data_IF_729335796803
#
_entry.id   IF_729335796803
#
_cell.length_a   1.000
_cell.length_b   1.000
_cell.length_c   1.000
_cell.angle_alpha   90.00
_cell.angle_beta   90.00
_cell.angle_gamma   90.00
#
_symmetry.space_group_name_H-M   'P 1'
#
loop_
_entity.id
_entity.type
_entity.pdbx_description
1 polymer ?
#
# COMPACT_ATOMS: atom_id res chain seq x y z
N UNK A 1 -83.86 41.24 -103.53
CA UNK A 1 -83.89 41.93 -101.90
C UNK A 1 -83.22 40.23 -101.82
N UNK A 2 -82.24 39.88 -100.67
CA UNK A 2 -81.41 41.13 -100.39
C UNK A 2 -80.47 39.41 -99.77
N UNK A 3 -78.87 40.10 -99.14
CA UNK A 3 -78.17 39.59 -98.51
C UNK A 3 -78.20 38.59 -97.19
N UNK A 4 -77.30 37.63 -96.94
CA UNK A 4 -76.25 37.55 -95.72
C UNK A 4 -76.06 35.88 -95.72
N UNK A 5 -74.87 35.67 -95.49
CA UNK A 5 -73.47 35.07 -94.84
C UNK A 5 -73.89 34.18 -93.71
N UNK A 6 -73.01 32.63 -93.97
CA UNK A 6 -71.92 32.17 -92.83
C UNK A 6 -71.13 31.25 -93.52
N UNK A 7 -70.34 31.62 -93.46
CA UNK A 7 -68.85 30.82 -92.14
C UNK A 7 -69.24 29.15 -92.39
N UNK A 8 -67.85 28.30 -92.19
CA UNK A 8 -66.80 28.01 -91.52
C UNK A 8 -65.87 27.53 -92.33
N UNK A 9 -64.53 27.68 -91.60
CA UNK A 9 -63.66 27.08 -92.36
C UNK A 9 -62.85 26.07 -91.52
N UNK A 10 -63.13 24.41 -91.58
CA UNK A 10 -61.62 24.07 -90.86
C UNK A 10 -60.85 24.16 -90.49
N UNK A 11 -59.94 23.96 -89.33
CA UNK A 11 -58.53 24.37 -89.37
C UNK A 11 -58.23 23.58 -88.60
N UNK A 12 -58.09 22.06 -88.74
CA UNK A 12 -56.91 20.81 -88.49
C UNK A 12 -55.97 21.38 -87.85
N UNK A 13 -55.67 20.80 -86.57
CA UNK A 13 -54.24 21.50 -86.12
C UNK A 13 -53.17 20.29 -86.48
N UNK A 14 -52.02 20.79 -86.76
CA UNK A 14 -50.60 20.37 -86.94
C UNK A 14 -49.79 20.22 -85.28
N UNK A 15 -49.37 19.29 -84.35
CA UNK A 15 -48.70 19.41 -83.13
C UNK A 15 -47.36 19.16 -83.84
N UNK A 16 -47.04 20.75 -83.27
CA UNK A 16 -45.28 20.83 -83.39
C UNK A 16 -45.11 21.02 -81.95
N UNK A 17 -44.28 19.75 -81.37
CA UNK A 17 -43.42 19.79 -80.34
C UNK A 17 -42.47 21.01 -80.16
N UNK A 18 -42.25 21.63 -78.80
CA UNK A 18 -41.63 22.55 -78.10
C UNK A 18 -39.65 21.68 -78.18
N UNK A 19 -39.14 22.30 -79.16
CA UNK A 19 -37.39 21.89 -78.35
C UNK A 19 -37.33 22.93 -77.59
N UNK A 20 -36.53 22.31 -76.27
CA UNK A 20 -35.90 22.56 -75.15
C UNK A 20 -34.46 23.21 -75.68
N UNK A 21 -34.88 24.68 -75.48
CA UNK A 21 -33.22 25.54 -76.06
C UNK A 21 -32.27 25.44 -75.18
N UNK A 22 -31.07 25.26 -75.38
CA UNK A 22 -29.78 24.86 -74.66
C UNK A 22 -28.88 25.68 -73.67
N UNK A 23 -29.99 27.65 -73.67
CA UNK A 23 -28.75 28.34 -73.20
C UNK A 23 -28.83 28.17 -71.71
N UNK A 24 -30.12 27.59 -70.84
CA UNK A 24 -29.75 27.43 -69.67
C UNK A 24 -29.25 26.15 -69.04
N UNK A 25 -28.91 25.43 -69.50
CA UNK A 25 -27.73 24.12 -69.23
C UNK A 25 -25.98 24.88 -69.16
N UNK A 26 -25.99 25.60 -69.65
CA UNK A 26 -24.28 26.46 -70.04
C UNK A 26 -24.50 27.29 -68.91
N UNK A 27 -25.43 27.86 -68.17
CA UNK A 27 -25.64 28.91 -67.28
C UNK A 27 -25.40 27.84 -65.51
N UNK A 28 -26.43 26.98 -66.02
CA UNK A 28 -26.50 25.53 -65.33
C UNK A 28 -24.85 25.46 -64.71
N UNK A 29 -24.44 25.09 -65.26
CA UNK A 29 -23.03 23.90 -65.60
C UNK A 29 -21.93 25.09 -65.00
N UNK A 30 -22.31 26.41 -65.53
CA UNK A 30 -21.09 27.12 -64.38
C UNK A 30 -21.76 27.10 -63.38
N UNK A 31 -22.46 27.69 -62.70
CA UNK A 31 -23.18 27.82 -61.55
C UNK A 31 -22.96 26.30 -60.21
N UNK A 32 -22.79 24.96 -61.16
CA UNK A 32 -22.03 23.50 -60.74
C UNK A 32 -20.67 23.58 -60.57
N UNK A 33 -20.06 24.43 -61.23
CA UNK A 33 -18.56 24.26 -61.18
C UNK A 33 -17.97 25.16 -60.16
N UNK A 34 -18.72 26.43 -60.11
CA UNK A 34 -18.32 27.10 -59.04
C UNK A 34 -19.01 26.65 -57.71
N UNK A 35 -19.99 25.96 -57.34
CA UNK A 35 -20.25 25.14 -56.46
C UNK A 35 -19.08 24.54 -55.87
N UNK A 36 -18.93 23.25 -56.89
CA UNK A 36 -17.40 22.07 -56.64
C UNK A 36 -16.26 22.96 -56.64
N UNK A 37 -15.78 24.27 -56.61
CA UNK A 37 -14.62 24.89 -56.51
C UNK A 37 -14.94 25.41 -55.07
N UNK A 38 -15.89 26.05 -54.74
CA UNK A 38 -16.08 26.45 -53.30
C UNK A 38 -16.07 25.16 -52.39
N UNK A 39 -16.70 24.16 -52.67
CA UNK A 39 -16.92 23.08 -51.71
C UNK A 39 -15.68 22.72 -51.21
N UNK A 40 -14.94 22.39 -52.94
CA UNK A 40 -13.13 22.05 -52.41
C UNK A 40 -12.72 22.41 -51.94
N UNK A 41 -12.33 23.96 -51.91
CA UNK A 41 -11.92 24.94 -51.36
C UNK A 41 -12.19 25.21 -49.77
N UNK A 42 -13.52 25.07 -49.40
CA UNK A 42 -13.96 24.55 -47.64
C UNK A 42 -13.52 23.01 -47.28
N UNK A 43 -13.43 22.01 -48.13
CA UNK A 43 -12.65 20.93 -47.74
C UNK A 43 -11.04 20.72 -47.49
N UNK A 44 -10.75 21.41 -48.27
CA UNK A 44 -9.05 21.83 -48.23
C UNK A 44 -8.81 22.55 -47.00
N UNK A 45 -9.81 23.52 -46.66
CA UNK A 45 -9.24 24.31 -45.52
C UNK A 45 -9.74 23.57 -44.32
N UNK A 46 -10.97 22.56 -44.02
CA UNK A 46 -11.49 21.97 -43.20
C UNK A 46 -10.25 20.86 -42.76
N UNK A 47 -9.64 19.94 -43.67
CA UNK A 47 -8.73 19.13 -43.73
C UNK A 47 -7.25 19.92 -43.02
N UNK A 48 -6.91 21.25 -43.48
CA UNK A 48 -5.64 21.51 -42.80
C UNK A 48 -6.09 21.83 -41.21
N UNK A 49 -7.18 22.52 -41.15
CA UNK A 49 -7.78 23.39 -39.70
C UNK A 49 -7.88 21.93 -38.95
N UNK A 50 -8.71 20.85 -39.29
CA UNK A 50 -8.44 19.80 -38.43
C UNK A 50 -7.11 18.88 -38.00
N UNK A 51 -6.41 19.01 -38.92
CA UNK A 51 -5.08 18.21 -38.67
C UNK A 51 -4.30 18.93 -38.26
N UNK A 52 -4.14 20.23 -37.71
CA UNK A 52 -3.00 20.87 -36.99
C UNK A 52 -3.83 20.87 -35.54
N UNK A 53 -5.29 20.51 -35.06
CA UNK A 53 -5.89 20.34 -33.90
C UNK A 53 -5.28 18.79 -33.32
N UNK A 54 -5.09 17.57 -34.33
CA UNK A 54 -4.87 16.54 -33.56
C UNK A 54 -3.28 16.31 -33.17
N UNK A 55 -2.15 17.06 -33.52
CA UNK A 55 -1.28 17.03 -32.89
C UNK A 55 -0.59 17.89 -31.81
N UNK A 56 -1.32 17.55 -30.69
CA UNK A 56 -1.81 18.29 -29.12
C UNK A 56 -0.90 17.06 -28.57
N UNK A 57 1.09 16.80 -29.06
CA UNK A 57 1.93 16.37 -27.98
C UNK A 57 1.47 16.03 -26.69
N UNK A 58 1.51 15.06 -25.97
CA UNK A 58 0.97 15.25 -24.86
C UNK A 58 2.13 15.75 -23.75
N UNK A 59 1.55 16.17 -22.98
CA UNK A 59 2.59 17.19 -21.58
C UNK A 59 3.51 16.05 -20.94
N UNK A 60 4.84 16.01 -21.35
CA UNK A 60 5.63 15.20 -20.66
C UNK A 60 5.62 15.18 -19.43
N UNK A 61 4.74 14.01 -18.82
CA UNK A 61 4.97 13.82 -17.69
C UNK A 61 6.43 13.36 -17.15
N UNK A 62 7.12 14.07 -16.70
CA UNK A 62 8.26 13.88 -15.78
C UNK A 62 8.46 12.67 -14.35
N UNK A 63 8.57 11.68 -14.52
CA UNK A 63 8.51 10.42 -13.32
C UNK A 63 9.29 11.13 -12.34
N UNK A 64 8.97 11.86 -11.47
CA UNK A 64 10.53 11.67 -10.24
C UNK A 64 9.82 11.07 -9.26
N UNK A 65 10.85 9.93 -9.42
CA UNK A 65 10.66 8.80 -8.40
C UNK A 65 11.47 9.64 -7.26
N UNK A 66 10.81 9.46 -6.30
CA UNK A 66 11.46 9.79 -4.58
C UNK A 66 12.64 9.35 -4.48
N UNK A 67 13.91 9.96 -4.30
CA UNK A 67 15.42 9.45 -3.70
C UNK A 67 15.13 8.28 -2.87
N UNK A 68 15.44 6.87 -2.62
CA UNK A 68 14.90 5.60 -2.07
C UNK A 68 16.41 6.33 -0.99
N UNK A 69 15.97 6.94 -0.33
CA UNK A 69 17.25 7.13 0.66
C UNK A 69 17.02 6.20 1.62
N UNK A 70 15.70 5.40 1.46
CA UNK A 70 15.50 4.02 2.83
C UNK A 70 15.77 3.35 1.96
N UNK A 71 16.38 2.11 1.22
CA UNK A 71 15.96 1.11 0.43
C UNK A 71 16.00 -0.02 2.05
N UNK A 72 14.67 -1.13 1.49
CA UNK A 72 14.09 -2.08 2.50
C UNK A 72 15.46 -2.73 2.74
N UNK A 73 16.58 -2.75 3.78
CA UNK A 73 17.69 -3.43 4.56
C UNK A 73 17.09 -4.80 4.60
N UNK A 74 18.05 -5.50 4.28
CA UNK A 74 17.61 -7.17 3.97
C UNK A 74 17.56 -7.44 5.80
N UNK A 75 16.61 -8.54 5.64
CA UNK A 75 16.32 -9.32 7.25
C UNK A 75 17.67 -9.54 7.39
N UNK A 76 18.27 -10.22 6.73
CA UNK A 76 19.56 -11.38 7.55
C UNK A 76 21.03 -9.68 7.55
N UNK A 77 20.99 -8.83 6.80
CA UNK A 77 21.56 -7.47 7.71
C UNK A 77 21.20 -6.82 8.83
N UNK A 78 20.11 -6.84 9.37
CA UNK A 78 19.54 -6.31 10.45
C UNK A 78 19.66 -7.43 11.61
N UNK A 79 19.76 -8.37 10.88
CA UNK A 79 19.87 -10.08 12.15
C UNK A 79 21.44 -9.53 12.57
N UNK A 80 22.48 -9.65 11.48
CA UNK A 80 23.65 -9.55 11.52
C UNK A 80 24.02 -8.46 12.41
N UNK A 81 23.54 -7.10 12.34
CA UNK A 81 23.61 -5.81 12.75
C UNK A 81 23.91 -5.95 14.16
N UNK A 82 22.28 -6.88 14.94
CA UNK A 82 22.00 -6.86 15.91
C UNK A 82 21.13 -8.24 16.29
N UNK A 83 21.93 -9.83 16.61
CA UNK A 83 21.54 -11.01 16.55
C UNK A 83 20.55 -11.05 17.99
N UNK A 84 19.71 -11.90 18.00
CA UNK A 84 19.44 -12.14 19.14
C UNK A 84 20.20 -13.15 19.99
N UNK A 85 20.23 -12.91 21.49
CA UNK A 85 21.06 -13.93 21.69
C UNK A 85 20.37 -15.48 22.20
N UNK A 86 21.17 -16.16 22.26
CA UNK A 86 20.83 -17.64 22.00
C UNK A 86 20.50 -17.71 23.85
N UNK A 87 19.43 -17.05 23.99
CA UNK A 87 19.26 -17.04 25.63
C UNK A 87 17.06 -17.25 25.56
N UNK A 88 16.73 -18.19 26.18
CA UNK A 88 15.36 -18.83 25.85
C UNK A 88 14.49 -18.46 27.60
N UNK A 89 14.05 -17.64 27.54
CA UNK A 89 13.48 -17.47 28.69
C UNK A 89 11.51 -17.41 28.72
N UNK A 90 11.37 -17.95 30.12
CA UNK A 90 9.46 -18.13 30.45
C UNK A 90 9.32 -17.04 31.77
N UNK A 91 8.90 -16.54 31.61
CA UNK A 91 8.01 -15.78 32.86
C UNK A 91 6.63 -15.87 33.46
N UNK A 92 7.17 -16.19 34.98
CA UNK A 92 5.72 -16.37 35.51
C UNK A 92 5.40 -15.59 36.45
N UNK A 93 4.15 -14.72 36.43
CA UNK A 93 3.35 -13.77 37.75
C UNK A 93 3.51 -14.78 38.90
N UNK A 94 4.10 -14.19 39.73
CA UNK A 94 4.22 -15.06 41.18
C UNK A 94 3.17 -14.23 42.16
N UNK A 95 2.99 -13.12 41.47
CA UNK A 95 2.88 -11.80 42.64
C UNK A 95 1.23 -11.31 42.61
N UNK A 96 0.54 -11.56 41.29
CA UNK A 96 -0.73 -11.41 41.25
C UNK A 96 -1.03 -9.89 40.54
N UNK A 97 -0.12 -9.06 40.11
CA UNK A 97 -0.10 -7.82 39.90
C UNK A 97 -0.56 -8.18 37.88
N UNK A 98 -1.54 -7.98 37.46
CA UNK A 98 -2.09 -8.06 35.92
C UNK A 98 -1.36 -7.48 35.34
N UNK A 99 -0.26 -7.63 34.22
CA UNK A 99 0.43 -7.26 33.01
C UNK A 99 1.87 -6.87 33.41
N UNK A 100 2.07 -7.26 34.89
CA UNK A 100 3.29 -7.26 35.07
C UNK A 100 4.56 -8.36 34.71
N UNK A 101 3.68 -9.81 34.40
CA UNK A 101 5.24 -10.86 33.26
C UNK A 101 5.12 -10.28 31.74
N UNK A 102 3.92 -9.09 31.18
CA UNK A 102 4.48 -8.67 30.29
C UNK A 102 5.32 -7.24 29.86
N UNK A 103 4.89 -6.73 30.66
CA UNK A 103 6.44 -5.75 31.16
C UNK A 103 8.23 -6.29 31.44
N UNK A 104 8.23 -6.83 31.93
CA UNK A 104 9.16 -7.90 32.05
C UNK A 104 9.71 -8.45 31.05
N UNK A 105 8.20 -9.12 30.25
CA UNK A 105 8.97 -9.90 28.51
C UNK A 105 9.32 -8.44 27.72
N UNK A 106 8.79 -7.23 27.90
CA UNK A 106 9.42 -6.74 26.73
C UNK A 106 10.60 -5.87 26.83
N UNK A 107 11.24 -6.03 28.98
CA UNK A 107 12.37 -5.45 29.22
C UNK A 107 13.35 -6.60 28.49
N UNK A 108 12.83 -7.45 28.59
CA UNK A 108 14.21 -8.75 28.47
C UNK A 108 14.22 -8.90 27.00
N UNK A 109 12.96 -8.44 26.51
CA UNK A 109 13.48 -8.52 24.48
C UNK A 109 14.09 -6.76 23.98
N UNK A 110 14.02 -5.90 24.96
CA UNK A 110 15.23 -4.86 24.67
C UNK A 110 16.24 -5.46 25.30
N UNK A 111 16.75 -6.48 25.97
CA UNK A 111 18.02 -6.52 25.83
C UNK A 111 18.83 -7.90 25.10
N UNK A 112 17.77 -8.18 24.01
CA UNK A 112 18.14 -9.56 23.07
C UNK A 112 17.67 -10.64 23.54
N UNK A 113 17.09 -10.77 24.50
CA UNK A 113 16.89 -12.52 25.47
C UNK A 113 15.41 -12.78 24.63
N UNK A 114 14.98 -13.86 24.34
CA UNK A 114 14.00 -14.11 23.45
C UNK A 114 13.08 -15.17 24.73
N UNK A 115 11.82 -14.09 24.97
CA UNK A 115 11.30 -14.73 25.86
C UNK A 115 9.92 -15.36 25.05
N UNK A 116 10.29 -16.92 25.40
CA UNK A 116 8.94 -17.83 24.49
C UNK A 116 7.86 -17.68 25.35
N UNK A 117 7.73 -17.50 26.08
CA UNK A 117 5.98 -17.56 27.07
C UNK A 117 5.99 -16.20 28.18
N UNK A 118 5.07 -16.27 28.79
CA UNK A 118 4.32 -15.29 29.62
C UNK A 118 3.28 -15.81 30.06
N UNK A 119 3.38 -16.31 31.45
CA UNK A 119 2.21 -16.59 32.42
C UNK A 119 2.02 -16.53 33.50
N UNK A 120 1.05 -17.66 34.30
CA UNK A 120 0.92 -17.05 35.79
C UNK A 120 1.29 -18.05 36.81
N UNK A 121 2.47 -17.70 37.77
CA UNK A 121 2.82 -18.98 38.58
C UNK A 121 1.60 -19.41 39.09
N UNK A 122 2.39 -21.05 39.67
CA UNK A 122 1.15 -21.97 40.45
C UNK A 122 0.56 -21.34 41.54
N UNK A 123 1.50 -20.10 42.19
CA UNK A 123 0.62 -19.61 43.10
C UNK A 123 0.90 -18.21 43.02
N UNK A 124 -0.05 -16.88 43.98
CA UNK A 124 0.75 -15.74 43.44
C UNK A 124 1.00 -14.72 45.27
N UNK A 125 1.81 -15.96 45.81
CA UNK A 125 2.21 -15.31 46.99
C UNK A 125 4.00 -15.26 47.26
N UNK A 126 4.40 -15.64 46.17
CA UNK A 126 5.61 -15.38 45.39
C UNK A 126 6.76 -13.73 46.22
N UNK A 127 7.04 -14.15 47.80
CA UNK A 127 7.18 -13.10 47.73
C UNK A 127 8.74 -12.37 47.54
N UNK A 128 9.64 -13.24 46.75
CA UNK A 128 10.73 -12.20 46.24
C UNK A 128 11.20 -13.00 44.65
N UNK A 129 11.38 -12.32 44.12
CA UNK A 129 11.82 -12.47 42.10
C UNK A 129 12.83 -13.62 42.34
N UNK A 130 12.72 -14.44 41.79
CA UNK A 130 13.89 -15.54 41.52
C UNK A 130 14.47 -15.85 39.99
N UNK A 131 15.20 -15.99 39.65
CA UNK A 131 15.77 -16.74 38.19
C UNK A 131 16.03 -18.28 38.61
N UNK A 132 15.40 -19.54 37.69
CA UNK A 132 15.73 -20.79 37.97
C UNK A 132 16.57 -20.93 36.79
N UNK A 133 17.45 -21.86 36.78
CA UNK A 133 18.27 -22.17 35.56
C UNK A 133 17.83 -23.57 35.22
N UNK A 134 17.35 -23.90 34.12
CA UNK A 134 16.67 -25.33 34.00
C UNK A 134 17.57 -25.75 32.70
N UNK A 135 18.86 -25.59 32.33
CA UNK A 135 19.66 -25.84 31.77
C UNK A 135 21.00 -25.30 31.86
N UNK A 136 22.10 -26.20 30.70
CA UNK A 136 23.63 -25.76 30.88
C UNK A 136 23.56 -24.39 30.79
N UNK A 137 22.65 -23.52 30.39
CA UNK A 137 23.23 -22.15 29.61
C UNK A 137 23.29 -21.22 31.16
N UNK A 138 24.44 -21.25 31.01
CA UNK A 138 25.02 -20.52 32.40
C UNK A 138 25.58 -18.70 31.64
N UNK A 139 25.85 -19.09 30.19
CA UNK A 139 26.01 -17.36 29.76
C UNK A 139 24.74 -17.19 29.71
N UNK A 140 23.15 -17.13 29.83
CA UNK A 140 21.87 -16.91 29.64
C UNK A 140 21.75 -16.50 30.84
N UNK A 141 22.13 -17.18 31.92
CA UNK A 141 21.70 -17.12 33.55
C UNK A 141 22.60 -15.73 34.00
N UNK A 142 23.63 -15.76 33.88
CA UNK A 142 24.36 -14.33 34.52
C UNK A 142 23.90 -13.77 33.54
N UNK A 143 23.66 -13.24 32.30
CA UNK A 143 23.05 -12.05 31.32
C UNK A 143 21.83 -11.70 31.85
N UNK A 144 21.09 -12.35 31.78
CA UNK A 144 20.02 -11.91 32.49
C UNK A 144 20.11 -11.45 34.38
N UNK A 145 20.66 -12.66 35.32
CA UNK A 145 20.81 -11.51 36.06
C UNK A 145 21.65 -10.63 36.45
N UNK A 146 22.46 -10.36 35.42
CA UNK A 146 23.01 -8.67 35.57
C UNK A 146 22.43 -7.43 35.34
N UNK A 147 21.22 -8.07 34.25
CA UNK A 147 20.50 -6.96 33.63
C UNK A 147 19.22 -6.69 34.75
N UNK A 148 18.90 -7.89 35.72
CA UNK A 148 18.05 -7.58 36.57
C UNK A 148 18.60 -6.83 37.76
N UNK A 149 19.95 -6.54 38.19
CA UNK A 149 20.62 -6.59 38.77
C UNK A 149 20.80 -7.72 40.60
N UNK A 150 20.60 -8.92 39.73
CA UNK A 150 20.97 -10.07 40.86
C UNK A 150 22.32 -10.43 40.82
N UNK A 151 22.75 -10.85 42.28
CA UNK A 151 23.65 -11.46 42.44
C UNK A 151 23.97 -13.18 42.17
N UNK A 152 24.51 -13.59 41.08
CA UNK A 152 24.55 -14.96 40.81
C UNK A 152 24.64 -16.11 41.68
N UNK A 153 25.86 -15.35 42.64
CA UNK A 153 25.93 -16.25 43.79
C UNK A 153 24.80 -16.11 44.76
N UNK A 154 23.69 -15.87 45.15
CA UNK A 154 22.57 -15.40 45.88
C UNK A 154 21.49 -16.55 45.97
N UNK A 155 21.59 -17.51 46.37
CA UNK A 155 20.62 -18.90 46.65
C UNK A 155 19.50 -18.35 46.38
N UNK A 156 19.07 -17.01 47.25
CA UNK A 156 17.64 -16.86 47.11
C UNK A 156 17.36 -16.15 46.10
N UNK A 157 18.09 -15.73 45.43
CA UNK A 157 17.24 -15.02 43.62
C UNK A 157 17.88 -15.88 42.73
N UNK A 158 18.72 -16.77 42.59
CA UNK A 158 19.37 -17.42 41.65
C UNK A 158 19.00 -19.01 41.88
N UNK A 159 18.69 -19.63 41.31
CA UNK A 159 18.61 -21.07 41.97
C UNK A 159 19.04 -22.07 40.54
N UNK A 160 19.34 -22.92 40.58
CA UNK A 160 19.47 -24.25 39.73
C UNK A 160 18.90 -25.26 40.00
N UNK A 161 17.81 -25.78 38.91
CA UNK A 161 16.73 -26.35 38.95
C UNK A 161 16.62 -27.08 37.11
N UNK A 162 17.55 -28.29 37.35
CA UNK A 162 17.34 -28.57 35.87
C UNK A 162 16.40 -29.72 35.59
N UNK A 163 15.87 -29.08 34.75
CA UNK A 163 14.01 -29.43 33.89
C UNK A 163 14.34 -30.14 32.35
N UNK A 164 14.58 -31.31 31.60
CA UNK A 164 14.98 -31.80 30.74
C UNK A 164 13.81 -32.03 29.79
N UNK A 165 12.68 -31.54 30.35
CA UNK A 165 11.44 -31.31 29.55
C UNK A 165 10.23 -29.85 29.25
N UNK A 166 11.70 -28.82 29.78
CA UNK A 166 11.48 -27.27 29.30
C UNK A 166 12.06 -27.32 28.61
N UNK A 167 11.74 -26.41 27.39
CA UNK A 167 11.98 -26.07 26.02
C UNK A 167 12.99 -24.68 26.50
N UNK A 168 13.25 -24.19 27.87
CA UNK A 168 13.83 -22.84 28.11
C UNK A 168 14.93 -23.40 28.76
N UNK A 169 15.92 -21.41 28.45
CA UNK A 169 17.12 -22.12 29.58
C UNK A 169 17.13 -21.56 30.97
N UNK A 170 16.06 -20.85 31.10
CA UNK A 170 15.87 -20.02 32.31
C UNK A 170 14.44 -19.77 32.33
N UNK A 171 13.85 -19.83 33.47
CA UNK A 171 12.53 -19.43 34.15
C UNK A 171 12.63 -17.89 35.29
N UNK A 172 12.13 -17.07 34.88
CA UNK A 172 12.10 -15.72 35.76
C UNK A 172 10.41 -16.13 36.32
N UNK A 173 10.35 -16.12 37.93
CA UNK A 173 9.24 -16.01 38.93
C UNK A 173 9.27 -14.60 39.26
N UNK A 174 7.91 -13.50 38.95
CA UNK A 174 7.77 -12.12 39.34
C UNK A 174 7.18 -12.55 40.79
N UNK A 175 8.29 -11.80 42.05
CA UNK A 175 7.65 -11.74 43.48
C UNK A 175 7.22 -10.13 43.59
N UNK A 176 6.75 -10.49 44.68
CA UNK A 176 6.02 -8.90 45.12
C UNK A 176 7.26 -7.68 45.59
N UNK A 177 8.25 -8.56 45.98
CA UNK A 177 9.73 -7.27 45.60
C UNK A 177 10.09 -6.74 44.59
N UNK A 178 9.02 -7.30 43.39
CA UNK A 178 9.52 -6.63 42.49
C UNK A 178 10.01 -4.89 41.98
N UNK A 179 9.43 -4.23 43.05
CA UNK A 179 9.28 -2.93 43.25
C UNK A 179 10.56 -2.34 43.45
N UNK A 180 10.98 -3.39 44.36
CA UNK A 180 12.66 -2.94 44.90
C UNK A 180 13.95 -3.51 43.56
N UNK A 181 13.58 -3.89 42.45
CA UNK A 181 14.47 -4.65 41.52
C UNK A 181 14.85 -2.73 40.49
N UNK A 182 15.24 -2.49 40.21
CA UNK A 182 15.86 -1.24 40.06
C UNK A 182 16.09 -0.68 38.17
N UNK A 183 16.01 -1.96 37.53
CA UNK A 183 15.65 -2.25 36.08
C UNK A 183 14.08 -2.00 35.29
N UNK A 184 13.50 -3.01 36.38
CA UNK A 184 11.91 -2.60 36.33
C UNK A 184 11.33 -1.60 36.86
N UNK A 185 11.82 -0.80 37.95
CA UNK A 185 11.25 0.29 37.99
C UNK A 185 11.84 1.66 37.42
N UNK A 186 12.54 1.48 36.38
CA UNK A 186 13.11 2.14 35.69
C UNK A 186 12.55 2.42 34.34
N UNK A 187 11.82 0.67 33.73
CA UNK A 187 11.49 0.65 32.96
C UNK A 187 9.77 1.13 33.29
N UNK A 188 9.13 0.83 34.32
CA UNK A 188 7.93 1.51 34.52
C UNK A 188 7.42 2.73 34.57
N UNK A 189 8.46 3.90 34.87
CA UNK A 189 8.39 4.93 35.05
C UNK A 189 8.84 5.80 33.55
N UNK A 190 9.31 4.76 32.36
CA UNK A 190 9.65 5.61 31.02
C UNK A 190 8.37 5.67 30.05
#
# INVERSE_FOLDING_TARGET
MGKLKSLIKFKVFSTSSRKKSPAGKAQKMGLVNSAIAILSLLLVAFIFSFSNRQTQSGVPIEVTFPTMSDAPKLATEIYKANPVMDIQIEILNGCGEPGLAAKFSDLLRNIRVDVVRSENADHFDYEKTMLIQRNENIFGMKHVAEALGFDINNSSQVITAADPNLDVDITLVIGKDFRSISSIQAYLNN
#
